data_IF_410150945286
#
_entry.id   IF_410150945286
#
_cell.length_a   1.000
_cell.length_b   1.000
_cell.length_c   1.000
_cell.angle_alpha   90.00
_cell.angle_beta   90.00
_cell.angle_gamma   90.00
#
_symmetry.space_group_name_H-M   'P 1'
#
loop_
_entity.id
_entity.type
_entity.pdbx_description
1 polymer ?
#
# COMPACT_ATOMS: atom_id res chain seq x y z
N UNK A 1 -5.05 -4.13 11.35
CA UNK A 1 -5.69 -4.94 10.45
C UNK A 1 -5.49 -5.67 9.31
N UNK A 2 -6.04 -5.99 8.66
CA UNK A 2 -6.03 -7.41 7.21
C UNK A 2 -5.90 -6.18 6.21
N UNK A 3 -5.08 -5.79 4.94
CA UNK A 3 -5.45 -5.33 3.69
C UNK A 3 -5.59 -6.23 2.57
N UNK A 4 -6.59 -6.43 1.71
CA UNK A 4 -6.72 -7.04 0.68
C UNK A 4 -5.75 -6.24 -0.52
N UNK A 5 -5.06 -7.33 -1.09
CA UNK A 5 -4.35 -6.84 -2.13
C UNK A 5 -4.50 -7.32 -3.71
N UNK A 6 -4.73 -6.33 -4.39
CA UNK A 6 -4.52 -7.26 -5.88
C UNK A 6 -3.52 -7.43 -6.55
N UNK A 7 -1.98 -7.79 -5.35
CA UNK A 7 -0.48 -8.08 -5.38
C UNK A 7 -0.37 -10.13 -4.87
N UNK A 8 0.21 -10.56 -5.72
CA UNK A 8 0.52 -11.70 -4.86
C UNK A 8 1.95 -11.92 -5.91
N UNK A 9 2.96 -11.76 -5.38
CA UNK A 9 4.35 -11.85 -6.27
C UNK A 9 4.90 -10.51 -6.59
N UNK A 10 3.81 -9.64 -6.17
CA UNK A 10 4.27 -8.45 -6.97
C UNK A 10 3.13 -7.16 -6.89
N UNK A 11 3.85 -6.16 -8.09
CA UNK A 11 2.23 -5.30 -8.48
C UNK A 11 2.55 -3.98 -7.02
N UNK A 12 3.70 -4.23 -6.71
CA UNK A 12 4.18 -2.61 -5.79
C UNK A 12 3.19 -1.53 -6.01
N UNK A 13 3.64 -0.99 -7.19
CA UNK A 13 3.17 -0.58 -7.74
C UNK A 13 1.95 0.46 -7.86
N UNK A 14 0.78 -0.74 -8.28
CA UNK A 14 -0.01 -0.42 -7.86
C UNK A 14 -0.85 -0.43 -6.81
N UNK A 15 -0.20 -0.82 -5.60
CA UNK A 15 -0.76 -0.41 -4.45
C UNK A 15 -0.42 1.19 -3.98
N UNK A 16 1.03 1.29 -4.75
CA UNK A 16 0.97 2.92 -4.15
C UNK A 16 0.02 3.43 -4.92
N UNK A 17 0.25 3.10 -6.40
CA UNK A 17 -0.87 4.38 -6.77
C UNK A 17 -2.21 4.62 -6.07
N UNK A 18 -2.83 3.40 -5.50
CA UNK A 18 -3.91 4.02 -4.82
C UNK A 18 -3.30 3.53 -3.61
N UNK A 19 -2.51 3.89 -2.71
CA UNK A 19 -2.74 4.44 -1.52
C UNK A 19 -2.33 6.13 -2.02
N UNK A 20 -1.80 6.76 -3.05
CA UNK A 20 -1.44 8.26 -3.27
C UNK A 20 -2.55 8.91 -3.42
N UNK A 21 -3.49 7.91 -4.27
CA UNK A 21 -4.33 8.87 -5.04
C UNK A 21 -6.13 8.38 -4.35
N UNK A 22 -6.02 7.17 -3.52
CA UNK A 22 -7.43 7.04 -3.32
C UNK A 22 -8.22 6.34 -4.53
N UNK A 23 -7.74 6.15 -5.87
CA UNK A 23 -8.21 5.56 -6.48
C UNK A 23 -8.15 3.88 -6.62
N UNK A 24 -8.97 3.22 -7.30
CA UNK A 24 -9.27 1.73 -7.17
C UNK A 24 -8.57 1.27 -8.62
N UNK A 25 -7.30 0.23 -8.47
CA UNK A 25 -7.39 -0.77 -9.69
C UNK A 25 -8.98 -1.37 -9.86
N UNK A 26 -9.81 -1.58 -9.27
CA UNK A 26 -11.27 -2.33 -9.33
C UNK A 26 -12.14 -1.69 -10.15
N UNK A 27 -11.82 -0.41 -10.36
CA UNK A 27 -12.71 0.39 -11.49
C UNK A 27 -11.91 0.67 -12.79
N UNK A 28 -10.83 -0.25 -12.91
CA UNK A 28 -10.10 0.39 -14.30
C UNK A 28 -10.86 -0.94 -15.17
N UNK A 29 -10.27 -0.63 -16.49
CA UNK A 29 -10.46 -1.96 -17.66
C UNK A 29 -9.48 -3.00 -17.04
N UNK A 30 -9.47 -4.16 -17.41
CA UNK A 30 -8.42 -5.44 -16.69
C UNK A 30 -7.26 -5.20 -18.38
N UNK A 31 -7.24 -4.54 -18.91
CA UNK A 31 -6.33 -4.29 -19.83
C UNK A 31 -5.14 -3.15 -19.19
N UNK A 32 -5.85 -2.65 -18.64
CA UNK A 32 -4.73 -1.50 -17.47
C UNK A 32 -4.63 -2.34 -16.40
N UNK A 33 -3.12 -2.69 -16.58
CA UNK A 33 -2.16 -3.72 -15.51
C UNK A 33 -1.40 -2.98 -14.43
N UNK A 34 -1.03 -1.64 -14.98
CA UNK A 34 0.15 -0.85 -14.14
C UNK A 34 -0.18 0.72 -14.30
N UNK A 35 -1.51 1.47 -13.45
CA UNK A 35 -1.12 2.55 -14.03
C UNK A 35 0.34 3.31 -14.01
N UNK A 36 1.21 3.43 -13.17
CA UNK A 36 2.20 3.88 -13.82
C UNK A 36 3.26 3.78 -15.22
N UNK A 37 2.84 3.16 -15.37
CA UNK A 37 3.30 2.61 -17.15
C UNK A 37 2.43 3.21 -18.16
N UNK A 38 1.27 2.46 -17.99
CA UNK A 38 0.08 2.66 -18.98
C UNK A 38 -0.39 4.12 -19.17
N UNK A 39 -1.10 4.87 -17.40
CA UNK A 39 -1.79 5.98 -17.78
C UNK A 39 -1.16 7.15 -17.29
N UNK A 40 -0.30 7.01 -16.08
CA UNK A 40 0.02 8.59 -15.26
C UNK A 40 1.06 9.24 -16.32
N UNK A 41 1.90 8.30 -16.89
CA UNK A 41 2.68 9.41 -18.12
C UNK A 41 1.97 10.62 -19.33
N UNK A 42 0.90 9.97 -19.27
CA UNK A 42 -0.39 10.53 -20.12
C UNK A 42 -1.25 11.92 -19.24
N UNK A 43 -1.08 11.49 -18.17
CA UNK A 43 -2.35 12.10 -17.56
C UNK A 43 -1.72 13.48 -17.54
N UNK A 44 -2.61 14.54 -17.50
CA UNK A 44 -2.78 16.06 -17.54
C UNK A 44 -3.06 16.73 -15.42
N UNK A 45 -3.43 15.92 -14.92
CA UNK A 45 -3.49 16.12 -13.77
C UNK A 45 -3.65 14.55 -12.74
N UNK A 46 -3.23 14.52 -11.85
CA UNK A 46 -2.82 13.25 -11.31
C UNK A 46 -3.16 13.63 -9.36
N UNK A 47 -4.02 14.38 -9.15
CA UNK A 47 -4.20 14.69 -7.63
C UNK A 47 -3.85 13.39 -6.54
N UNK A 48 -2.74 13.46 -5.91
CA UNK A 48 -2.05 13.09 -4.61
C UNK A 48 -2.67 13.46 -3.04
N UNK A 49 -2.17 12.50 -2.37
CA UNK A 49 -2.67 12.57 -1.36
C UNK A 49 -1.36 14.06 -0.47
N UNK A 50 -0.14 14.18 -1.29
CA UNK A 50 0.74 14.60 -0.79
C UNK A 50 0.23 16.00 -1.48
N UNK A 51 -0.48 16.28 -2.55
CA UNK A 51 -0.89 17.71 -2.79
C UNK A 51 -2.09 18.37 -2.31
N UNK A 52 -3.20 17.15 -2.18
CA UNK A 52 -4.15 17.55 -1.20
C UNK A 52 -4.20 18.12 0.18
N UNK A 53 -2.88 17.80 0.65
CA UNK A 53 -2.58 18.48 2.32
C UNK A 53 -1.50 19.28 2.28
N UNK A 54 -1.26 20.07 1.33
CA UNK A 54 -0.57 21.19 1.07
C UNK A 54 0.94 20.94 1.43
N UNK A 55 1.54 19.43 1.21
CA UNK A 55 2.96 19.02 1.44
C UNK A 55 3.85 18.61 -0.21
N UNK A 56 3.12 19.47 -0.99
CA UNK A 56 3.53 19.25 -2.81
C UNK A 56 5.39 19.39 -2.61
N UNK A 57 5.62 20.58 -2.07
CA UNK A 57 6.57 21.62 -1.83
C UNK A 57 7.73 20.48 -1.15
N UNK A 58 7.82 19.90 -0.15
CA UNK A 58 8.32 18.66 0.91
C UNK A 58 7.86 17.40 0.71
N UNK A 59 7.39 16.90 -0.41
CA UNK A 59 7.25 15.38 -0.99
C UNK A 59 8.17 14.94 -1.53
N UNK A 60 8.89 13.49 -0.26
CA UNK A 60 10.00 13.10 -0.79
C UNK A 60 9.62 11.28 -1.01
N UNK A 61 10.22 10.68 -2.01
CA UNK A 61 10.11 9.35 -2.32
C UNK A 61 11.45 8.32 -1.77
N UNK A 62 11.67 8.02 -1.07
CA UNK A 62 12.63 7.20 -0.93
C UNK A 62 12.37 5.44 -0.87
N UNK A 63 13.57 4.67 -2.01
CA UNK A 63 13.21 3.20 -2.79
C UNK A 63 15.00 2.97 -2.63
N UNK A 64 15.23 2.30 -1.89
CA UNK A 64 16.69 1.64 -2.02
C UNK A 64 16.78 0.51 -3.20
N UNK A 65 16.33 0.88 -4.27
CA UNK A 65 16.22 0.59 -5.29
C UNK A 65 16.91 1.14 -6.43
N UNK A 66 16.54 0.77 -7.98
CA UNK A 66 16.56 1.59 -9.10
C UNK A 66 15.82 2.61 -9.56
N UNK A 67 15.92 3.95 -9.64
CA UNK A 67 14.88 5.11 -10.22
C UNK A 67 13.86 5.22 -10.91
N UNK A 68 14.34 4.35 -12.06
CA UNK A 68 13.43 4.25 -13.41
C UNK A 68 12.43 2.62 -13.46
N UNK A 69 12.69 2.27 -11.76
CA UNK A 69 11.63 1.12 -11.42
C UNK A 69 10.30 1.42 -12.06
N UNK A 70 9.44 0.67 -12.39
CA UNK A 70 7.72 0.96 -12.61
C UNK A 70 7.38 2.60 -13.30
N UNK A 71 9.02 3.28 -13.60
CA UNK A 71 8.76 4.86 -14.19
C UNK A 71 8.29 5.78 -12.99
N UNK A 72 8.79 5.23 -12.05
CA UNK A 72 8.65 6.25 -10.75
C UNK A 72 8.82 7.05 -10.82
N UNK A 73 10.43 7.26 -11.45
CA UNK A 73 11.28 9.02 -11.26
C UNK A 73 10.40 10.02 -11.98
N UNK A 74 10.02 9.70 -12.94
CA UNK A 74 9.08 10.38 -13.59
C UNK A 74 7.48 10.90 -13.43
N UNK A 75 7.13 9.75 -12.72
CA UNK A 75 5.76 9.83 -12.10
C UNK A 75 5.54 10.81 -11.08
N UNK A 76 6.70 10.58 -10.12
CA UNK A 76 6.71 11.20 -8.79
C UNK A 76 6.67 12.73 -9.08
N UNK A 77 7.78 13.27 -9.91
CA UNK A 77 7.32 14.54 -10.03
C UNK A 77 6.37 15.09 -10.68
N UNK A 78 5.98 14.26 -11.57
CA UNK A 78 4.27 14.44 -11.75
C UNK A 78 2.76 14.62 -10.42
N UNK A 79 3.51 13.64 -9.31
CA UNK A 79 3.01 13.58 -7.98
C UNK A 79 3.18 14.96 -7.29
N UNK A 80 4.23 15.80 -7.66
CA UNK A 80 4.56 17.14 -6.53
C UNK A 80 5.92 16.71 -5.79
N UNK A 81 6.45 15.60 -5.53
CA UNK A 81 7.62 14.69 -5.34
C UNK A 81 8.65 15.89 -5.75
N UNK A 82 9.49 16.17 -4.55
CA UNK A 82 10.47 17.52 -4.74
C UNK A 82 11.89 16.43 -4.83
N UNK A 83 11.54 15.44 -4.33
CA UNK A 83 13.41 14.25 -3.82
C UNK A 83 12.35 13.16 -4.13
N UNK A 84 13.18 12.38 -4.71
CA UNK A 84 13.24 10.46 -5.35
C UNK A 84 14.12 10.03 -4.42
N UNK A 85 14.98 9.57 -3.75
CA UNK A 85 15.96 9.49 -3.09
C UNK A 85 15.89 7.21 -3.46
N UNK A 86 17.30 7.04 -4.15
CA UNK A 86 17.25 5.72 -4.66
C UNK A 86 18.57 5.55 -4.31
N UNK A 87 18.99 4.56 -5.56
CA UNK A 87 20.69 3.50 -5.40
C UNK A 87 21.36 4.72 -6.33
N UNK A 88 20.38 5.09 -7.87
CA UNK A 88 20.82 5.10 -9.04
C UNK A 88 20.69 5.99 -9.77
N UNK A 89 19.64 7.04 -8.66
CA UNK A 89 18.72 8.44 -9.33
C UNK A 89 20.17 9.86 -8.77
N UNK A 90 19.49 10.66 -9.11
CA UNK A 90 20.21 11.97 -8.62
C UNK A 90 20.36 12.23 -7.41
N UNK A 91 19.47 11.92 -6.55
CA UNK A 91 19.23 11.77 -4.96
C UNK A 91 19.84 10.40 -4.75
N UNK A 92 20.44 10.17 -4.11
CA UNK A 92 21.18 9.08 -3.28
C UNK A 92 20.50 8.35 -1.74
N UNK A 93 19.80 7.30 -1.68
CA UNK A 93 19.67 7.13 -0.42
C UNK A 93 21.26 6.87 0.85
N UNK A 94 21.03 7.57 1.48
CA UNK A 94 22.14 7.28 2.73
C UNK A 94 22.64 6.74 3.06
N UNK A 95 21.85 5.34 3.71
CA UNK A 95 21.94 4.49 4.60
C UNK A 95 22.13 2.91 3.39
N UNK A 96 23.12 2.67 3.21
CA UNK A 96 22.71 1.13 1.91
C UNK A 96 23.53 -0.01 2.68
N UNK A 97 23.04 0.10 4.10
CA UNK A 97 23.66 -1.05 4.67
C UNK A 97 22.94 -2.83 4.31
N UNK A 98 23.04 -3.44 4.23
CA UNK A 98 22.55 -5.03 4.07
C UNK A 98 22.57 -6.11 5.05
N UNK A 99 22.18 -7.42 5.23
CA UNK A 99 22.32 -7.94 6.33
C UNK A 99 23.01 -9.99 5.48
N UNK A 100 24.01 -9.68 6.31
CA UNK A 100 24.36 -10.89 5.14
C UNK A 100 24.98 -11.07 4.31
N UNK A 101 24.82 -12.06 3.74
CA UNK A 101 24.74 -12.08 1.72
C UNK A 101 23.16 -11.84 1.30
N UNK A 102 22.20 -11.34 1.51
CA UNK A 102 21.25 -10.24 0.93
C UNK A 102 21.80 -9.38 -0.28
N UNK A 103 21.35 -9.25 -0.94
CA UNK A 103 21.28 -8.41 -2.43
C UNK A 103 20.56 -6.95 -1.68
N UNK A 104 19.56 -6.93 -1.20
CA UNK A 104 18.93 -5.72 -0.75
C UNK A 104 19.43 -5.29 0.34
N UNK A 105 19.59 -3.64 0.47
CA UNK A 105 19.46 -2.78 1.49
C UNK A 105 18.10 -3.08 2.26
N UNK A 106 18.87 -3.17 3.92
CA UNK A 106 17.72 -3.27 4.74
C UNK A 106 16.88 -2.42 5.22
N UNK A 107 15.72 -2.50 5.93
CA UNK A 107 14.78 -1.93 6.53
C UNK A 107 15.17 -0.72 7.51
N UNK A 108 16.29 -1.34 8.33
CA UNK A 108 17.03 -0.67 9.28
C UNK A 108 17.49 0.91 8.50
N UNK A 109 18.56 0.17 7.27
CA UNK A 109 19.03 1.11 6.67
C UNK A 109 18.19 2.07 5.88
N UNK A 110 17.12 1.66 5.26
CA UNK A 110 16.19 2.60 5.17
C UNK A 110 15.36 3.50 5.64
N UNK A 111 15.14 3.28 6.94
CA UNK A 111 14.27 3.78 8.06
C UNK A 111 15.30 4.75 8.81
N UNK A 112 16.69 4.43 8.64
CA UNK A 112 17.76 5.23 9.41
C UNK A 112 17.95 6.48 8.02
N UNK A 113 17.89 6.43 6.95
CA UNK A 113 17.83 7.36 5.75
C UNK A 113 16.31 8.17 5.75
N UNK A 114 15.39 7.36 6.03
CA UNK A 114 14.18 8.15 6.40
C UNK A 114 13.79 8.75 7.41
N UNK A 115 14.51 8.50 8.53
CA UNK A 115 14.65 9.44 9.42
C UNK A 115 15.51 10.60 9.33
N UNK A 116 16.48 10.79 8.28
CA UNK A 116 17.16 11.84 8.38
C UNK A 116 16.42 12.97 7.63
N UNK A 117 15.65 12.75 6.71
CA UNK A 117 14.60 13.19 5.94
C UNK A 117 13.46 13.75 6.89
N UNK A 118 12.67 13.36 7.68
CA UNK A 118 12.00 13.26 8.66
C UNK A 118 12.26 14.95 9.52
N UNK A 119 13.60 14.43 9.99
CA UNK A 119 14.43 15.70 10.92
C UNK A 119 14.65 16.84 9.93
N UNK A 120 14.90 17.04 8.69
CA UNK A 120 15.27 18.30 8.12
C UNK A 120 14.56 19.20 7.89
N UNK A 121 13.56 19.49 8.27
CA UNK A 121 12.41 20.65 8.30
C UNK A 121 11.60 20.38 9.39
N UNK A 122 10.99 21.33 9.85
CA UNK A 122 9.88 21.79 10.43
C UNK A 122 8.64 22.17 9.55
N UNK A 123 8.59 21.70 9.15
CA UNK A 123 7.25 22.25 7.63
C UNK A 123 6.48 20.89 8.03
N UNK A 124 5.25 21.11 6.97
CA UNK A 124 4.56 20.00 6.27
C UNK A 124 5.68 19.06 5.54
N UNK A 125 5.92 17.55 5.52
CA UNK A 125 6.24 16.49 5.02
C UNK A 125 5.35 15.67 4.35
N UNK A 126 5.55 15.10 3.32
CA UNK A 126 5.26 13.71 3.07
C UNK A 126 6.08 13.01 2.76
N UNK A 127 6.01 11.81 3.17
CA UNK A 127 6.88 10.50 2.92
C UNK A 127 6.58 9.28 2.35
N UNK A 128 6.98 9.09 0.90
CA UNK A 128 6.70 7.23 0.20
C UNK A 128 7.92 6.76 1.11
N UNK A 129 7.46 6.08 1.39
CA UNK A 129 8.59 4.99 1.54
C UNK A 129 8.61 3.36 1.04
N UNK A 130 9.21 2.87 0.35
CA UNK A 130 8.68 1.51 -0.62
C UNK A 130 10.36 0.85 0.37
N UNK A 131 10.43 -0.53 0.85
CA UNK A 131 11.67 -0.90 1.33
C UNK A 131 12.16 -2.10 0.55
N UNK A 132 12.38 -2.80 0.32
CA UNK A 132 13.65 -3.80 -0.11
C UNK A 132 13.39 -5.01 0.49
N UNK A 133 14.28 -5.33 1.83
CA UNK A 133 14.57 -6.08 2.44
C UNK A 133 14.14 -7.77 1.98
N UNK A 134 12.48 -7.70 1.74
CA UNK A 134 11.81 -8.71 1.64
C UNK A 134 11.54 -9.02 0.48
N UNK A 135 12.29 -8.58 -1.28
CA UNK A 135 11.71 -8.51 -1.71
C UNK A 135 12.27 -10.00 -1.99
N UNK A 136 11.42 -10.66 -3.19
CA UNK A 136 12.39 -11.55 -3.71
C UNK A 136 13.59 -11.74 -5.23
N UNK A 137 14.22 -12.54 -5.15
CA UNK A 137 14.46 -13.94 -5.00
C UNK A 137 15.07 -14.18 -3.79
N UNK A 138 14.61 -15.59 -3.13
CA UNK A 138 14.97 -15.72 -1.76
C UNK A 138 15.95 -17.22 -2.18
N UNK A 139 16.87 -16.97 -1.56
CA UNK A 139 18.35 -17.66 -1.26
C UNK A 139 19.00 -17.74 0.27
N UNK A 140 19.67 -18.55 0.45
CA UNK A 140 20.01 -18.77 2.03
C UNK A 140 20.98 -17.67 2.38
N UNK A 141 20.31 -16.45 2.08
CA UNK A 141 20.93 -15.38 2.67
C UNK A 141 21.35 -14.37 3.95
N UNK A 142 20.96 -15.73 5.03
CA UNK A 142 21.34 -15.38 6.35
C UNK A 142 21.87 -15.91 7.32
N UNK A 143 22.73 -16.10 7.69
CA UNK A 143 23.72 -16.76 8.33
C UNK A 143 22.96 -17.27 9.84
N UNK A 144 22.79 -16.78 10.54
CA UNK A 144 21.43 -17.29 11.29
C UNK A 144 19.99 -17.32 11.45
N UNK A 145 19.06 -18.52 10.44
CA UNK A 145 17.98 -18.93 10.06
C UNK A 145 17.45 -19.96 11.05
N UNK A 146 17.29 -19.76 11.84
CA UNK A 146 16.30 -21.23 12.96
C UNK A 146 14.85 -21.29 12.76
N UNK A 147 14.07 -20.56 11.54
CA UNK A 147 12.96 -20.57 11.18
C UNK A 147 13.47 -22.80 10.36
N UNK A 148 12.23 -22.85 10.42
CA UNK A 148 11.21 -24.39 9.83
C UNK A 148 9.88 -23.77 9.09
N UNK A 149 9.64 -24.32 7.95
CA UNK A 149 8.89 -24.52 6.78
C UNK A 149 8.00 -25.95 7.40
N UNK A 150 7.34 -26.19 7.41
CA UNK A 150 6.08 -27.33 6.98
C UNK A 150 5.16 -27.73 6.86
N UNK A 151 4.34 -28.56 5.77
CA UNK A 151 3.53 -28.22 5.14
C UNK A 151 2.86 -28.60 6.16
N UNK A 152 1.47 -28.32 6.38
CA UNK A 152 0.52 -28.48 7.08
C UNK A 152 -0.88 -30.23 6.83
N UNK A 153 -0.52 -30.37 5.13
CA UNK A 153 -0.79 -31.46 4.18
C UNK A 153 0.33 -33.17 4.31
N UNK A 154 -0.27 -33.70 3.78
CA UNK A 154 -0.04 -34.83 3.81
C UNK A 154 1.64 -34.87 2.73
N UNK A 155 1.41 -33.75 1.96
CA UNK A 155 2.87 -33.61 0.28
C UNK A 155 3.68 -32.54 1.25
N UNK A 156 4.80 -33.34 1.49
CA UNK A 156 6.30 -32.22 1.77
C UNK A 156 6.28 -31.19 0.67
N UNK A 157 6.48 -29.67 1.50
CA UNK A 157 6.92 -28.52 0.67
C UNK A 157 8.22 -29.19 -0.11
N UNK A 158 8.43 -28.66 -1.56
CA UNK A 158 9.61 -28.78 -2.28
C UNK A 158 10.77 -28.08 -1.94
N UNK A 159 12.14 -28.72 -1.58
CA UNK A 159 13.26 -27.95 -1.37
C UNK A 159 13.58 -26.50 -1.64
N UNK A 160 12.71 -26.03 -2.69
CA UNK A 160 13.51 -24.49 -3.41
C UNK A 160 11.74 -23.96 -2.67
N UNK A 161 11.25 -24.46 -2.49
CA UNK A 161 9.80 -23.85 -1.64
C UNK A 161 9.92 -23.76 -0.26
N UNK A 162 10.54 -24.60 0.25
CA UNK A 162 10.76 -24.26 1.61
C UNK A 162 12.28 -23.17 1.88
N UNK A 163 12.98 -23.64 1.38
CA UNK A 163 14.33 -22.64 1.30
C UNK A 163 13.64 -21.16 1.10
N UNK A 164 12.82 -21.05 0.50
CA UNK A 164 12.07 -19.33 -0.01
C UNK A 164 11.01 -19.03 1.05
N UNK A 165 10.23 -19.78 1.46
CA UNK A 165 9.77 -20.16 2.96
C UNK A 165 10.70 -19.31 3.77
N UNK A 166 11.64 -20.37 4.86
CA UNK A 166 12.56 -20.14 5.59
C UNK A 166 13.05 -18.83 5.52
N UNK A 167 14.21 -18.68 4.32
CA UNK A 167 14.15 -17.16 3.82
C UNK A 167 13.59 -16.06 4.24
N UNK A 168 12.35 -15.66 3.58
CA UNK A 168 11.48 -14.95 3.95
C UNK A 168 10.85 -14.64 5.07
N UNK A 169 10.66 -15.67 5.79
CA UNK A 169 10.22 -15.44 7.44
C UNK A 169 11.49 -15.44 8.28
N UNK A 170 12.70 -15.36 8.11
CA UNK A 170 13.92 -14.79 8.65
C UNK A 170 14.20 -13.28 8.43
N UNK A 171 13.66 -13.01 7.29
CA UNK A 171 13.54 -11.63 6.38
C UNK A 171 12.45 -10.68 7.65
N UNK A 172 11.41 -10.88 7.15
CA UNK A 172 10.17 -10.52 7.62
C UNK A 172 9.84 -10.67 9.53
N UNK A 173 11.04 -11.40 10.18
CA UNK A 173 11.37 -11.72 11.46
C UNK A 173 12.42 -9.88 11.93
N UNK A 174 12.96 -9.90 10.90
CA UNK A 174 13.95 -8.95 11.05
C UNK A 174 13.34 -7.48 10.63
N UNK A 175 12.34 -7.49 10.21
CA UNK A 175 11.59 -6.38 9.49
C UNK A 175 10.59 -6.00 10.76
N UNK A 176 10.32 -6.89 11.77
CA UNK A 176 10.05 -6.72 12.53
C UNK A 176 9.96 -5.76 13.84
N UNK A 177 11.69 -6.00 14.02
CA UNK A 177 12.20 -5.32 15.03
C UNK A 177 12.39 -3.77 14.32
N UNK A 178 13.02 -3.35 12.81
CA UNK A 178 13.46 -2.14 12.69
C UNK A 178 12.41 -0.90 12.31
N UNK A 179 11.05 -1.28 12.28
CA UNK A 179 9.85 -0.36 12.23
C UNK A 179 9.83 -0.35 14.23
N UNK A 180 9.47 -1.30 14.39
CA UNK A 180 9.60 -0.91 15.92
C UNK A 180 10.50 0.37 16.43
N UNK A 181 12.09 -0.10 16.37
CA UNK A 181 12.66 1.01 16.53
C UNK A 181 12.57 2.52 15.77
N UNK A 182 12.48 2.29 14.41
CA UNK A 182 12.06 3.81 13.80
C UNK A 182 11.11 4.32 14.36
N UNK A 183 9.84 3.83 14.60
CA UNK A 183 8.72 4.33 15.35
C UNK A 183 9.13 5.17 16.67
N UNK A 184 9.73 4.54 17.62
CA UNK A 184 10.00 4.98 19.19
C UNK A 184 11.16 5.68 18.42
N UNK A 185 12.09 6.28 17.43
CA UNK A 185 12.68 7.36 17.01
C UNK A 185 11.50 8.17 16.90
N UNK A 186 10.58 8.15 15.90
CA UNK A 186 10.09 9.26 15.46
C UNK A 186 9.11 9.82 16.84
N UNK A 187 8.65 8.49 18.02
CA UNK A 187 7.96 9.25 18.80
C UNK A 187 8.71 9.97 20.00
N UNK A 188 9.92 10.21 19.81
CA UNK A 188 10.69 11.02 20.40
C UNK A 188 10.87 12.91 19.57
N UNK A 189 9.97 12.94 18.59
CA UNK A 189 10.25 13.77 17.68
C UNK A 189 9.10 14.83 18.30
N UNK A 190 9.41 16.14 18.69
CA UNK A 190 8.69 17.37 18.80
C UNK A 190 8.10 18.12 17.74
N UNK A 191 8.03 17.03 16.57
CA UNK A 191 6.97 17.32 15.38
C UNK A 191 5.99 16.41 15.38
N UNK A 192 4.54 16.56 14.95
CA UNK A 192 3.32 15.61 14.69
C UNK A 192 4.21 15.17 13.51
N UNK A 193 3.83 13.37 13.69
CA UNK A 193 4.22 12.10 12.51
C UNK A 193 2.76 11.10 12.72
N UNK A 194 2.18 11.08 11.35
CA UNK A 194 1.48 9.95 11.52
C UNK A 194 2.47 8.84 10.16
N UNK A 195 1.82 7.82 10.47
CA UNK A 195 2.65 6.60 9.67
C UNK A 195 1.77 5.88 9.54
N UNK A 196 1.32 6.00 8.16
CA UNK A 196 0.87 4.35 7.47
C UNK A 196 1.40 3.00 7.10
N UNK A 197 1.49 2.06 7.78
CA UNK A 197 2.08 0.89 7.57
C UNK A 197 1.34 -0.10 6.61
N UNK A 198 2.18 -0.66 5.96
CA UNK A 198 1.44 -1.67 5.35
C UNK A 198 2.31 -2.57 4.43
N UNK A 199 1.59 -4.56 4.20
CA UNK A 199 2.43 -4.68 3.54
C UNK A 199 2.08 -4.81 2.28
N UNK A 200 2.45 -4.54 1.19
CA UNK A 200 1.95 -4.24 -0.51
C UNK A 200 1.64 -5.92 -1.08
N UNK A 201 1.99 -7.00 -0.74
CA UNK A 201 1.51 -7.96 -1.15
C UNK A 201 2.71 -9.37 -0.08
N UNK A 202 2.03 -10.60 -0.32
CA UNK A 202 2.83 -11.59 -0.32
C UNK A 202 3.82 -12.01 -1.37
N UNK A 203 5.18 -12.68 -0.96
CA UNK A 203 5.66 -13.12 -2.05
C UNK A 203 5.19 -13.96 -2.95
N UNK A 204 5.87 -14.42 -3.83
CA UNK A 204 5.00 -15.73 -4.88
C UNK A 204 5.89 -16.94 -4.50
N UNK A 205 5.94 -17.14 -3.54
CA UNK A 205 6.85 -18.17 -2.81
C UNK A 205 5.60 -19.87 -2.63
N UNK A 206 4.84 -19.33 -2.26
CA UNK A 206 4.15 -20.27 -1.62
C UNK A 206 2.92 -21.48 -2.35
N UNK A 207 3.99 -21.75 -3.37
CA UNK A 207 3.52 -22.94 -4.24
C UNK A 207 2.20 -23.93 -4.11
N UNK A 208 2.89 -24.69 -3.04
CA UNK A 208 1.44 -25.80 -2.67
C UNK A 208 0.05 -24.92 -1.82
N UNK A 209 0.34 -23.98 -1.57
CA UNK A 209 -0.89 -23.29 -0.84
C UNK A 209 -1.63 -22.43 -2.28
N UNK A 210 -1.19 -22.16 -2.75
CA UNK A 210 -1.32 -21.46 -4.26
C UNK A 210 -2.22 -22.39 -5.33
N UNK A 211 -1.73 -23.81 -5.19
CA UNK A 211 -2.22 -24.64 -5.79
C UNK A 211 -3.92 -25.17 -5.43
N UNK A 212 -3.98 -24.96 -4.00
CA UNK A 212 -5.56 -24.81 -3.76
C UNK A 212 -6.37 -23.63 -3.51
N UNK A 213 -7.27 -23.22 -4.67
CA UNK A 213 -7.83 -22.12 -4.91
C UNK A 213 -8.75 -21.21 -3.66
N UNK A 214 -9.06 -22.37 -2.72
CA UNK A 214 -9.58 -22.09 -1.43
C UNK A 214 -8.73 -21.12 -0.40
N UNK A 215 -7.46 -21.16 -0.83
CA UNK A 215 -6.04 -20.11 -0.34
C UNK A 215 -6.24 -19.12 -0.66
N UNK A 216 -6.76 -18.55 -2.59
CA UNK A 216 -6.60 -17.61 -3.05
C UNK A 216 -6.53 -16.12 -2.49
N UNK A 217 -8.19 -15.83 -1.32
CA UNK A 217 -8.52 -14.79 -0.49
C UNK A 217 -6.95 -14.61 0.42
N UNK A 218 -6.80 -15.49 1.22
CA UNK A 218 -5.58 -15.61 2.23
C UNK A 218 -4.11 -14.96 2.04
N UNK A 219 -4.06 -15.32 0.53
CA UNK A 219 -3.07 -14.95 -0.21
C UNK A 219 -2.70 -13.57 -0.85
N UNK A 220 -3.74 -12.62 -0.94
CA UNK A 220 -4.12 -11.68 -1.11
C UNK A 220 -4.17 -10.83 -0.21
N UNK A 221 -3.79 -11.66 1.09
CA UNK A 221 -3.68 -10.78 2.58
C UNK A 221 -2.65 -10.54 3.19
N UNK A 222 -2.39 -8.68 3.25
CA UNK A 222 -1.28 -8.63 3.96
C UNK A 222 -1.44 -7.79 5.72
N UNK A 223 -1.04 -7.45 6.28
CA UNK A 223 -1.20 -6.72 7.52
C UNK A 223 -0.75 -5.09 7.57
N UNK A 224 -1.75 -3.92 7.64
CA UNK A 224 -1.56 -2.81 7.89
C UNK A 224 -2.02 -2.39 9.05
N UNK A 225 -1.20 -0.67 9.64
CA UNK A 225 -1.09 -0.13 11.01
C UNK A 225 -1.35 1.47 10.33
N UNK A 226 -2.28 1.96 10.82
CA UNK A 226 -2.01 3.78 11.25
C UNK A 226 -1.38 4.23 12.46
N UNK A 227 -0.21 4.71 12.65
CA UNK A 227 0.30 5.27 13.89
C UNK A 227 0.53 6.39 14.17
N UNK A 228 0.74 7.46 15.20
CA UNK A 228 0.80 8.27 15.13
C UNK A 228 1.34 8.44 16.42
N UNK A 229 2.45 9.36 16.38
CA UNK A 229 3.28 9.65 17.64
C UNK A 229 2.74 10.95 18.76
N UNK A 230 3.42 10.76 19.80
CA UNK A 230 2.74 11.89 21.03
C UNK A 230 2.70 12.80 20.69
N UNK A 231 4.09 13.78 19.89
CA UNK A 231 3.76 15.14 19.64
C UNK A 231 2.37 15.56 18.39
N UNK A 232 1.77 14.38 17.98
CA UNK A 232 0.81 14.40 17.18
C UNK A 232 -0.94 15.07 17.67
N UNK A 233 -0.96 14.12 19.15
CA UNK A 233 -2.10 14.50 19.88
C UNK A 233 -3.04 13.85 19.23
N UNK A 234 -3.04 12.70 18.45
CA UNK A 234 -3.82 11.46 18.12
C UNK A 234 -3.45 10.05 18.18
N UNK A 235 -2.26 10.13 19.17
CA UNK A 235 -1.65 8.62 19.31
C UNK A 235 -2.89 7.73 19.64
N UNK A 236 -2.95 6.91 19.55
CA UNK A 236 -3.80 5.61 20.19
C UNK A 236 -5.22 6.37 19.60
N UNK A 237 -5.75 6.90 18.65
CA UNK A 237 -6.95 7.20 17.89
C UNK A 237 -6.95 5.99 17.32
N UNK A 238 -8.77 5.46 17.60
CA UNK A 238 -9.33 4.22 16.66
C UNK A 238 -9.83 4.98 15.68
N UNK A 239 -10.30 4.39 14.92
CA UNK A 239 -11.23 4.77 13.44
C UNK A 239 -11.92 3.71 13.24
N UNK A 240 -13.24 3.71 12.80
CA UNK A 240 -14.22 2.72 12.41
C UNK A 240 -14.19 1.79 11.44
N UNK A 241 -14.09 0.77 11.01
CA UNK A 241 -14.13 -0.43 9.86
C UNK A 241 -12.10 -0.22 10.04
N UNK A 242 -11.51 -0.69 10.88
CA UNK A 242 -10.29 -0.75 10.61
C UNK A 242 -9.64 -2.04 10.91
N UNK A 243 -10.46 -3.50 11.52
CA UNK A 243 -10.15 -4.61 10.54
C UNK A 243 -9.50 -5.14 9.58
N UNK A 244 -10.49 -4.50 8.49
CA UNK A 244 -10.35 -4.42 6.73
C UNK A 244 -10.26 -3.46 6.25
N UNK A 245 -9.09 -3.36 4.78
CA UNK A 245 -9.14 -1.81 3.88
C UNK A 245 -8.52 -2.86 2.89
N UNK A 246 -8.58 -1.71 1.70
CA UNK A 246 -7.66 -2.14 0.60
C UNK A 246 -7.01 -0.16 0.46
N UNK A 247 -5.70 -0.34 -0.24
CA UNK A 247 -4.95 0.86 -0.27
C UNK A 247 -5.46 2.14 -0.69
N UNK A 248 -6.49 1.89 -1.31
CA UNK A 248 -7.36 3.01 -1.77
C UNK A 248 -8.51 3.88 -0.97
N UNK A 249 -8.23 3.60 0.35
CA UNK A 249 -8.95 3.98 1.46
C UNK A 249 -7.74 4.43 2.60
N UNK A 250 -6.59 4.09 2.14
CA UNK A 250 -5.82 4.56 3.18
C UNK A 250 -5.46 5.94 3.34
N UNK A 251 -5.89 6.64 2.24
CA UNK A 251 -5.76 8.46 2.49
C UNK A 251 -7.05 8.80 3.77
N UNK A 252 -8.06 8.30 3.44
CA UNK A 252 -9.56 9.04 4.30
C UNK A 252 -8.75 8.27 5.40
N UNK A 253 -8.61 6.94 5.37
CA UNK A 253 -8.45 6.06 7.15
C UNK A 253 -7.44 7.22 7.73
N UNK A 254 -6.01 7.53 6.98
CA UNK A 254 -5.28 8.25 7.46
C UNK A 254 -5.58 9.61 8.39
N UNK A 255 -6.76 10.54 7.48
CA UNK A 255 -7.31 11.58 7.91
C UNK A 255 -8.17 11.54 8.69
N UNK A 256 -8.92 10.41 8.57
CA UNK A 256 -9.66 10.28 10.04
C UNK A 256 -8.89 9.92 11.48
N UNK A 257 -7.97 8.83 11.43
CA UNK A 257 -7.04 9.04 12.47
C UNK A 257 -6.20 9.81 12.97
N UNK A 258 -6.18 10.94 12.02
CA UNK A 258 -5.11 12.25 12.40
C UNK A 258 -6.48 13.36 13.37
N UNK A 259 -7.37 13.40 12.95
CA UNK A 259 -8.84 14.13 12.83
C UNK A 259 -8.73 15.24 12.16
N UNK A 260 -8.33 14.96 11.02
CA UNK A 260 -7.69 16.14 10.02
C UNK A 260 -8.78 16.69 9.37
N UNK A 261 -8.79 18.11 9.10
CA UNK A 261 -9.66 18.49 7.98
C UNK A 261 -9.83 18.35 6.55
N UNK A 262 -11.25 17.24 5.81
CA UNK A 262 -11.03 16.42 4.73
C UNK A 262 -11.35 17.57 3.54
N UNK A 263 -11.27 17.59 2.19
CA UNK A 263 -11.45 17.65 1.05
C UNK A 263 -13.35 16.68 1.14
N UNK A 264 -14.12 17.32 -0.01
CA UNK A 264 -15.14 16.62 -0.33
C UNK A 264 -14.68 15.18 -0.79
N UNK A 265 -13.34 14.97 -1.36
CA UNK A 265 -13.00 13.95 -1.80
C UNK A 265 -13.04 12.39 -0.80
N UNK A 266 -12.46 13.30 0.32
CA UNK A 266 -11.77 12.16 1.25
C UNK A 266 -12.79 11.97 2.34
N UNK A 267 -13.98 12.97 1.99
CA UNK A 267 -15.28 12.45 2.90
C UNK A 267 -15.85 11.55 2.05
N UNK A 268 -16.10 11.83 0.91
CA UNK A 268 -16.45 10.51 0.00
C UNK A 268 -16.07 9.25 0.19
N UNK A 269 -14.32 9.09 -0.07
CA UNK A 269 -13.90 7.94 0.34
C UNK A 269 -13.84 7.07 1.52
N UNK A 270 -14.14 8.14 3.08
CA UNK A 270 -14.92 7.27 4.77
C UNK A 270 -16.09 6.71 4.30
N UNK A 271 -17.19 7.49 3.29
CA UNK A 271 -18.33 6.88 2.97
C UNK A 271 -18.60 6.12 2.22
N UNK A 272 -17.84 5.12 0.96
CA UNK A 272 -17.57 4.60 0.77
C UNK A 272 -17.03 3.17 1.71
N UNK A 273 -16.17 3.50 2.34
CA UNK A 273 -15.04 2.38 2.88
C UNK A 273 -16.29 1.98 4.14
N UNK A 274 -17.11 2.85 4.71
CA UNK A 274 -18.49 2.58 5.64
C UNK A 274 -19.12 1.54 5.06
N UNK A 275 -19.55 1.71 3.75
CA UNK A 275 -20.07 0.54 2.90
C UNK A 275 -19.28 -0.72 2.54
N UNK A 276 -17.93 -0.11 2.13
CA UNK A 276 -16.86 -1.50 1.29
C UNK A 276 -15.94 -1.38 2.09
N UNK A 277 -15.63 -2.26 3.05
CA UNK A 277 -14.26 -1.97 3.62
C UNK A 277 -12.83 -2.13 2.96
N UNK A 278 -13.09 -3.31 2.40
CA UNK A 278 -12.22 -3.47 0.84
C UNK A 278 -12.26 -4.07 -0.29
N UNK A 279 -11.42 -3.19 -1.51
CA UNK A 279 -11.64 -3.69 -2.89
C UNK A 279 -10.86 -3.57 -3.61
N UNK A 280 -10.73 -4.76 -4.36
CA UNK A 280 -9.73 -5.06 -5.32
C UNK A 280 -10.09 -5.91 -6.68
N UNK A 281 -9.75 -5.80 -7.93
CA UNK A 281 -9.89 -6.27 -9.01
C UNK A 281 -10.14 -7.84 -8.91
N UNK A 282 -10.72 -8.63 -9.83
CA UNK A 282 -11.03 -10.23 -9.61
C UNK A 282 -9.51 -10.83 -9.87
N UNK A 283 -8.83 -10.80 -8.84
CA UNK A 283 -7.52 -11.30 -8.55
C UNK A 283 -7.61 -12.72 -7.99
N UNK A 284 -8.75 -12.79 -7.27
CA UNK A 284 -9.16 -14.24 -6.35
C UNK A 284 -9.64 -15.27 -7.20
N UNK A 285 -9.48 -16.62 -7.88
CA UNK A 285 -9.97 -17.13 -8.78
C UNK A 285 -11.25 -18.09 -8.05
N UNK A 286 -11.38 -17.95 -6.56
CA UNK A 286 -12.24 -18.55 -6.16
C UNK A 286 -11.87 -18.87 -4.61
N UNK A 287 -13.21 -18.04 -4.15
CA UNK A 287 -13.37 -17.74 -2.95
C UNK A 287 -14.03 -18.80 -2.36
N UNK A 288 -13.68 -19.48 -1.52
CA UNK A 288 -13.97 -21.24 -0.79
C UNK A 288 -15.43 -20.65 -0.06
N UNK A 289 -16.64 -21.20 -0.67
CA UNK A 289 -18.14 -21.12 0.01
C UNK A 289 -18.85 -20.17 -0.38
N UNK A 290 -18.46 -19.05 -1.06
CA UNK A 290 -18.92 -18.20 -1.97
C UNK A 290 -19.44 -18.02 -3.35
N UNK A 291 -19.95 -19.99 -3.81
CA UNK A 291 -20.33 -20.20 -5.20
C UNK A 291 -21.47 -19.05 -5.92
N UNK A 292 -22.19 -17.95 -5.20
CA UNK A 292 -22.85 -16.80 -5.78
C UNK A 292 -22.41 -15.80 -5.80
N UNK A 293 -20.76 -15.78 -5.77
CA UNK A 293 -20.07 -14.47 -6.41
C UNK A 293 -20.08 -14.76 -7.71
N UNK A 294 -20.31 -14.26 -8.78
CA UNK A 294 -19.75 -13.80 -10.32
C UNK A 294 -18.94 -14.09 -10.38
N UNK A 295 -18.07 -15.23 -11.38
CA UNK A 295 -17.05 -14.96 -11.71
C UNK A 295 -16.32 -13.57 -12.89
N UNK A 296 -14.92 -13.19 -12.38
CA UNK A 296 -14.86 -12.15 -12.96
C UNK A 296 -15.36 -10.73 -11.92
N UNK A 297 -16.58 -10.77 -11.22
CA UNK A 297 -16.58 -9.40 -10.52
C UNK A 297 -15.54 -9.69 -9.46
N UNK A 298 -15.20 -8.09 -9.09
CA UNK A 298 -14.41 -7.62 -8.51
C UNK A 298 -14.72 -8.07 -6.76
N UNK A 299 -13.50 -8.13 -6.16
CA UNK A 299 -13.69 -8.41 -4.54
C UNK A 299 -13.91 -7.68 -3.84
N UNK A 300 -15.19 -7.52 -2.80
CA UNK A 300 -14.87 -6.53 -2.36
C UNK A 300 -15.66 -7.38 -1.17
N UNK A 301 -15.21 -6.92 0.63
CA UNK A 301 -15.73 -6.97 1.67
C UNK A 301 -15.62 -6.50 2.83
N UNK A 302 -16.93 -6.89 3.36
CA UNK A 302 -17.63 -6.21 4.43
C UNK A 302 -16.77 -5.45 5.22
N UNK A 303 -17.61 -5.46 6.81
CA UNK A 303 -16.20 -4.55 7.90
C UNK A 303 -16.03 -6.34 8.62
N UNK A 304 -16.62 -7.11 8.60
CA UNK A 304 -15.69 -8.87 9.13
C UNK A 304 -15.32 -9.43 8.13
N UNK A 305 -14.83 -8.81 7.18
CA UNK A 305 -13.69 -9.66 6.07
C UNK A 305 -14.29 -10.63 5.50
N UNK A 306 -15.54 -10.39 5.44
CA UNK A 306 -16.48 -11.48 4.48
C UNK A 306 -16.84 -10.87 2.69
N UNK A 307 -16.13 -11.57 1.53
CA UNK A 307 -17.24 -11.61 0.01
C UNK A 307 -18.03 -11.09 0.15
N UNK A 308 -18.39 -9.85 -0.19
CA UNK A 308 -19.85 -9.44 -0.86
C UNK A 308 -20.21 -9.72 -2.17
N UNK A 309 -21.14 -10.13 -2.68
CA UNK A 309 -21.61 -10.28 -3.96
C UNK A 309 -22.35 -8.36 -4.80
N UNK A 310 -22.13 -7.71 -5.43
CA UNK A 310 -22.37 -6.57 -6.44
C UNK A 310 -24.00 -6.58 -5.96
N UNK A 311 -24.90 -7.36 -6.27
CA UNK A 311 -26.19 -8.11 -5.76
C UNK A 311 -26.43 -7.78 -4.35
N UNK A 312 -26.05 -7.83 -3.33
CA UNK A 312 -26.03 -7.50 -2.18
C UNK A 312 -26.19 -6.35 -1.87
N UNK A 313 -25.78 -5.19 -2.56
CA UNK A 313 -25.34 -3.89 -2.37
C UNK A 313 -26.80 -3.00 -2.42
N UNK A 314 -26.70 -2.43 -1.23
CA UNK A 314 -28.28 -0.95 -1.18
C UNK A 314 -28.27 -0.57 -2.61
N UNK A 315 -29.51 0.47 -2.24
CA UNK A 315 -29.46 1.41 -3.35
C UNK A 315 -28.17 2.58 -3.21
N UNK A 316 -27.85 2.96 -1.87
CA UNK A 316 -27.07 3.60 -1.47
C UNK A 316 -25.43 3.26 -1.79
N UNK A 317 -25.44 2.26 -2.03
CA UNK A 317 -24.09 1.37 -2.12
C UNK A 317 -23.81 1.84 -3.59
N UNK A 318 -24.54 0.96 -4.33
CA UNK A 318 -24.76 1.19 -5.92
C UNK A 318 -24.39 2.59 -6.42
N UNK A 319 -25.20 3.48 -5.77
CA UNK A 319 -24.91 4.97 -6.04
C UNK A 319 -23.53 5.18 -5.96
N UNK A 320 -23.07 5.07 -4.72
CA UNK A 320 -21.50 5.15 -4.41
C UNK A 320 -20.63 4.72 -5.32
N UNK A 321 -20.57 3.46 -5.55
CA UNK A 321 -20.08 2.88 -6.45
C UNK A 321 -20.08 3.51 -8.15
N UNK A 322 -21.32 3.85 -8.26
CA UNK A 322 -21.38 4.44 -9.75
C UNK A 322 -20.66 5.54 -9.44
N UNK A 323 -20.81 6.94 -8.48
CA UNK A 323 -19.98 7.83 -8.55
C UNK A 323 -18.23 7.88 -8.29
N UNK A 324 -17.87 6.91 -7.52
CA UNK A 324 -16.31 6.53 -7.55
C UNK A 324 -16.06 5.99 -8.99
N UNK A 325 -16.91 5.30 -10.02
CA UNK A 325 -16.46 5.04 -11.21
C UNK A 325 -16.12 6.54 -12.14
N UNK A 326 -17.37 7.38 -11.55
CA UNK A 326 -17.22 8.45 -12.41
C UNK A 326 -16.00 9.53 -12.23
N UNK A 327 -16.01 9.38 -10.61
CA UNK A 327 -14.76 10.77 -10.06
C UNK A 327 -13.21 9.62 -10.96
N UNK A 328 -13.43 8.76 -10.81
CA UNK A 328 -12.11 8.10 -10.95
C UNK A 328 -11.54 8.12 -12.91
N UNK A 329 -12.88 7.76 -13.41
CA UNK A 329 -12.69 7.95 -15.05
C UNK A 329 -12.59 9.55 -15.19
N UNK A 330 -13.60 10.64 -14.63
CA UNK A 330 -13.38 11.99 -14.78
C UNK A 330 -11.45 12.63 -14.57
N UNK A 331 -11.13 11.97 -13.03
CA UNK A 331 -9.35 12.14 -12.67
C UNK A 331 -8.40 11.98 -13.60
N UNK A 332 -9.03 10.70 -14.76
CA UNK A 332 -7.88 9.39 -14.73
C UNK A 332 -7.72 9.90 -16.48
N UNK A 333 -8.89 9.24 -17.37
CA UNK A 333 -9.16 9.42 -19.17
C UNK A 333 -10.14 10.79 -18.95
N UNK A 334 -10.88 11.06 -18.24
CA UNK A 334 -12.17 12.35 -18.61
C UNK A 334 -11.48 13.38 -18.54
N UNK A 335 -11.88 14.19 -18.84
CA UNK A 335 -12.04 15.63 -19.01
C UNK A 335 -11.20 16.70 -17.97
N UNK A 336 -11.20 15.91 -16.53
CA UNK A 336 -10.99 16.40 -15.53
C UNK A 336 -11.66 17.87 -14.76
N UNK A 337 -12.57 17.68 -15.07
CA UNK A 337 -13.96 18.41 -14.65
C UNK A 337 -13.61 18.80 -13.27
N UNK A 338 -13.42 17.52 -12.42
CA UNK A 338 -13.08 18.37 -10.68
C UNK A 338 -12.33 19.16 -10.38
N UNK A 339 -11.49 19.23 -11.32
CA UNK A 339 -9.89 19.50 -11.14
C UNK A 339 -10.06 21.26 -10.96
N UNK A 340 -11.25 21.78 -11.81
CA UNK A 340 -11.44 22.99 -11.58
C UNK A 340 -12.65 23.54 -10.11
N UNK A 341 -12.64 22.64 -9.75
CA UNK A 341 -13.97 22.27 -8.54
C UNK A 341 -12.79 22.84 -6.97
N UNK A 342 -13.52 22.86 -5.93
CA UNK A 342 -13.17 22.44 -4.70
C UNK A 342 -13.26 20.73 -4.20
N UNK A 343 -13.53 20.27 -5.24
CA UNK A 343 -13.69 18.45 -4.33
C UNK A 343 -12.25 18.37 -3.85
N UNK A 344 -11.01 18.44 -4.17
CA UNK A 344 -9.79 18.05 -3.89
C UNK A 344 -9.55 19.13 -2.68
N UNK A 345 -10.09 20.37 -2.22
CA UNK A 345 -9.77 21.13 -1.16
C UNK A 345 -9.92 21.27 -0.09
N UNK A 346 -8.84 21.38 0.64
CA UNK A 346 -9.13 21.44 2.57
C UNK A 346 -10.27 22.76 2.32
N UNK A 347 -11.20 22.32 3.59
CA UNK A 347 -12.03 23.53 4.16
C UNK A 347 -11.34 24.87 4.87
#
# INVERSE_FOLDING_TARGET
GLMLSSGYGGGTANLEYMGLSGLSMANFDSSLTSPYQQLVPSEHWTPTINQMWGAAKNSIGLHPYESSMYSRATNYKKFGFSHFYTLTGPDVISHQDKIDDSPYVSDEATYKSTLEQVKKTKSNQFLQVITMQNHMPYHKWYKHNDFKATSTTDKPLKDDEQESIETYQKGASLTDDAPADFLAELDKLGKPVTVVFYGDHLPGIYSSASADDGNSLALHQTDYFIWSNKASGTQGNKIGNADYSSPNFFVAQAAEHMDAKVSPYLAFLTEMHSKISAMEPPVVNNIQGWDRIPEGQNIYLDSKGNPMAESDFDAETKQLMADYKLIQYDITTGKNYLKDTSFMDLP
#
